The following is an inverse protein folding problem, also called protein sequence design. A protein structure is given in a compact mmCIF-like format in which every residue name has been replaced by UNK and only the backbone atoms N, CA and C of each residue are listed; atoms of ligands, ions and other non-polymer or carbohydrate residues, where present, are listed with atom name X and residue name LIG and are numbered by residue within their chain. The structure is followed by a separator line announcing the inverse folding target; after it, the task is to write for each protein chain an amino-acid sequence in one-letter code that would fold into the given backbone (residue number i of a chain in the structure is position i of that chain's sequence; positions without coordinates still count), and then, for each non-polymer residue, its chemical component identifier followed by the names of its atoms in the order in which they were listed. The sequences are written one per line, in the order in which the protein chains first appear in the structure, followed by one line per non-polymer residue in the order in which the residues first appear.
data_IF_852428915328
#
_entry.id   IF_852428915328
#
_cell.length_a   1.000
_cell.length_b   1.000
_cell.length_c   1.000
_cell.angle_alpha   90.00
_cell.angle_beta   90.00
_cell.angle_gamma   90.00
#
_symmetry.space_group_name_H-M   'P 1'
#
loop_
_entity.id
_entity.type
_entity.pdbx_description
1 polymer ?
#
# COMPACT_ATOMS: atom_id res chain seq x y z
N UNK A 1 1.56 -20.58 13.17
CA UNK A 1 -0.01 -20.17 11.89
C UNK A 1 -0.51 -19.16 12.46
N UNK A 2 -0.47 -17.71 11.29
CA UNK A 2 -0.89 -16.79 11.25
C UNK A 2 -2.50 -17.22 10.65
N UNK A 3 -3.30 -16.85 11.83
CA UNK A 3 -5.18 -17.40 11.29
C UNK A 3 -5.44 -16.70 10.38
N UNK A 4 -6.00 -17.07 9.16
CA UNK A 4 -7.14 -16.49 8.76
C UNK A 4 -7.85 -15.31 9.20
N UNK A 5 -7.56 -14.42 9.27
CA UNK A 5 -9.15 -13.21 9.88
C UNK A 5 -9.27 -12.79 8.49
N UNK A 6 -10.38 -12.45 8.69
CA UNK A 6 -11.73 -12.68 7.71
C UNK A 6 -11.27 -11.41 6.42
N UNK A 7 -11.02 -10.23 6.52
CA UNK A 7 -10.95 -9.32 6.03
C UNK A 7 -9.18 -8.56 5.86
N UNK A 8 -8.08 -9.32 5.51
CA UNK A 8 -6.71 -8.23 5.52
C UNK A 8 -7.30 -7.19 3.97
N UNK A 9 -7.42 -5.90 5.25
CA UNK A 9 -7.16 -4.64 4.29
C UNK A 9 -5.81 -4.30 4.09
N UNK A 10 -5.70 -3.71 2.95
CA UNK A 10 -4.55 -2.66 3.00
C UNK A 10 -4.84 -1.44 2.42
N UNK A 11 -4.08 -0.92 2.20
CA UNK A 11 -3.76 0.90 1.90
C UNK A 11 -2.55 1.48 0.60
N UNK A 12 -2.60 2.15 -0.12
CA UNK A 12 -1.76 2.94 -0.82
C UNK A 12 -1.11 4.13 0.80
N UNK A 13 -0.28 4.00 0.30
CA UNK A 13 1.05 4.58 1.45
C UNK A 13 1.84 5.43 0.75
N UNK A 14 2.21 6.49 1.13
CA UNK A 14 3.59 7.14 0.82
C UNK A 14 4.41 7.03 1.71
N UNK A 15 5.75 7.51 1.15
CA UNK A 15 7.26 7.96 2.29
C UNK A 15 6.75 9.35 2.65
N UNK A 16 7.76 10.05 3.66
CA UNK A 16 7.80 11.36 4.13
C UNK A 16 8.56 12.31 3.26
N UNK A 17 9.26 11.72 2.38
CA UNK A 17 9.84 12.67 0.70
C UNK A 17 9.09 12.14 -0.32
N UNK A 18 8.01 11.67 -0.29
CA UNK A 18 6.43 11.43 -1.49
C UNK A 18 6.33 12.78 -1.97
N UNK A 19 6.35 12.69 -3.49
CA UNK A 19 6.04 14.10 -4.53
C UNK A 19 5.34 13.15 -5.69
N UNK A 20 4.83 14.33 -6.36
CA UNK A 20 3.53 13.93 -7.43
C UNK A 20 4.20 13.00 -8.50
N UNK A 21 5.22 12.76 -8.45
CA UNK A 21 5.69 11.46 -9.30
C UNK A 21 6.07 10.14 -8.77
N UNK A 22 6.47 10.10 -7.54
CA UNK A 22 6.70 9.03 -6.64
C UNK A 22 5.99 8.11 -6.36
N UNK A 23 6.17 6.88 -6.49
CA UNK A 23 5.10 5.21 -6.62
C UNK A 23 4.10 5.05 -5.38
N UNK A 24 2.96 5.17 -5.81
CA UNK A 24 2.15 4.73 -3.74
C UNK A 24 3.53 3.20 -3.67
N UNK A 25 3.22 3.01 -2.56
CA UNK A 25 3.62 1.79 -1.80
C UNK A 25 2.07 1.14 -1.12
N UNK A 26 2.29 -0.04 -0.94
CA UNK A 26 1.23 -1.01 -0.72
C UNK A 26 1.85 -1.46 0.92
N UNK A 27 1.00 -1.59 1.81
CA UNK A 27 0.68 -2.30 2.91
C UNK A 27 -0.30 -2.72 3.49
N UNK A 28 -0.29 -3.32 4.29
CA UNK A 28 -1.29 -4.17 4.89
C UNK A 28 -1.90 -3.19 6.47
N UNK A 29 -3.06 -2.93 6.52
CA UNK A 29 -3.60 -2.23 8.03
C UNK A 29 -3.54 -3.17 8.58
N UNK A 30 -3.27 -2.30 9.94
CA UNK A 30 -3.19 -3.51 11.33
C UNK A 30 -4.76 -2.92 11.54
N UNK A 31 -4.77 -3.32 13.14
CA UNK A 31 -6.11 -3.23 13.52
C UNK A 31 -6.71 -1.75 14.15
N UNK A 32 -5.13 -0.95 13.81
CA UNK A 32 -5.88 0.63 13.88
C UNK A 32 -6.18 1.48 12.76
N UNK A 33 -6.41 0.67 11.55
CA UNK A 33 -6.35 0.97 10.26
C UNK A 33 -5.85 1.70 9.69
N UNK A 34 -6.09 2.76 9.19
CA UNK A 34 -5.25 3.94 8.29
C UNK A 34 -4.80 4.75 9.29
N UNK A 35 -3.46 5.29 8.74
CA UNK A 35 -2.23 6.53 9.18
C UNK A 35 -1.95 7.59 8.51
N UNK A 36 -3.03 8.49 8.64
CA UNK A 36 -3.37 9.36 7.41
C UNK A 36 -1.76 10.41 8.01
N UNK A 37 -1.09 10.40 8.89
CA UNK A 37 0.03 11.07 9.49
C UNK A 37 0.61 10.67 10.36
N UNK A 38 2.20 11.03 10.84
CA UNK A 38 2.48 10.39 12.13
C UNK A 38 3.43 9.69 11.32
N UNK A 39 3.96 8.74 10.42
CA UNK A 39 4.98 7.93 10.36
C UNK A 39 3.96 6.75 10.55
N UNK A 40 3.61 5.40 9.27
CA UNK A 40 2.72 4.53 9.59
C UNK A 40 3.68 3.45 10.41
N UNK A 41 3.62 2.62 11.78
CA UNK A 41 4.29 1.96 12.33
C UNK A 41 4.34 0.20 11.82
N UNK A 42 4.66 0.49 10.06
CA UNK A 42 4.36 -0.56 9.80
C UNK A 42 4.98 -0.68 8.61
N UNK A 43 5.54 -1.41 7.87
CA UNK A 43 6.20 -1.50 6.63
C UNK A 43 5.40 -1.39 5.63
N UNK A 44 5.78 -1.26 4.26
CA UNK A 44 4.79 -1.35 3.21
C UNK A 44 5.34 -3.14 2.96
N UNK A 45 5.08 -3.53 1.92
CA UNK A 45 4.82 -4.77 0.95
C UNK A 45 6.75 -5.16 0.52
N UNK A 46 6.99 -3.66 -0.01
CA UNK A 46 8.24 -3.89 -0.63
C UNK A 46 9.67 -3.61 0.66
N UNK A 47 9.01 -3.29 2.05
CA UNK A 47 9.87 -3.04 3.03
C UNK A 47 10.61 -1.46 3.42
N UNK A 48 9.64 -0.77 2.40
CA UNK A 48 10.05 0.72 2.65
C UNK A 48 9.23 1.21 3.72
N UNK A 49 9.77 2.34 4.25
CA UNK A 49 9.17 2.56 6.00
C UNK A 49 8.32 3.94 4.97
N UNK A 50 6.84 3.73 5.52
CA UNK A 50 5.93 4.77 5.20
C UNK A 50 5.64 6.09 6.14
N UNK A 51 5.17 7.32 5.40
CA UNK A 51 5.19 8.23 6.60
C UNK A 51 3.49 8.38 6.87
N UNK A 52 2.63 7.71 5.61
CA UNK A 52 1.11 7.71 6.37
C UNK A 52 0.44 7.02 4.85
N UNK A 53 -0.75 6.53 5.08
CA UNK A 53 -1.18 5.99 4.13
C UNK A 53 -2.44 7.03 3.77
N UNK A 54 -2.87 6.80 2.09
CA UNK A 54 -3.42 8.14 1.26
C UNK A 54 -4.66 7.47 1.04
N UNK A 55 -5.11 5.89 1.04
CA UNK A 55 -6.21 5.35 0.22
C UNK A 55 -6.47 3.57 0.63
N UNK A 56 -7.56 3.50 1.32
CA UNK A 56 -7.77 1.91 1.56
C UNK A 56 -7.84 1.30 0.29
N UNK A 57 -7.47 0.18 0.23
CA UNK A 57 -7.71 -1.08 -1.07
C UNK A 57 -7.90 -2.43 -0.60
N UNK A 58 -8.11 -2.99 -1.89
CA UNK A 58 -8.41 -4.56 -1.69
C UNK A 58 -7.71 -4.92 -2.59
N UNK A 59 -7.09 -6.16 -2.72
CA UNK A 59 -5.86 -6.81 -3.82
C UNK A 59 -7.20 -7.26 -4.54
N UNK A 60 -7.88 -7.46 -4.24
CA UNK A 60 -8.96 -8.29 -5.84
C UNK A 60 -9.47 -7.27 -6.89
N UNK A 61 -8.79 -5.64 -6.61
CA UNK A 61 -8.84 -4.58 -7.24
C UNK A 61 -7.49 -4.12 -8.03
N UNK A 62 -6.01 -5.04 -7.61
CA UNK A 62 -4.86 -4.40 -7.66
C UNK A 62 -4.45 -4.72 -8.85
N UNK A 63 -4.82 -5.46 -9.62
CA UNK A 63 -4.57 -5.62 -11.37
C UNK A 63 -5.63 -4.73 -12.27
N UNK A 64 -6.69 -4.42 -11.94
CA UNK A 64 -7.29 -2.98 -12.36
C UNK A 64 -6.71 -1.58 -12.46
N UNK A 65 -6.20 -1.67 -11.34
CA UNK A 65 -5.64 -0.58 -10.74
C UNK A 65 -4.07 -0.36 -11.18
N UNK A 66 -3.73 -1.51 -11.72
CA UNK A 66 -1.94 -1.46 -12.26
C UNK A 66 -2.56 -1.30 -13.62
N UNK A 67 -3.55 -1.69 -14.31
CA UNK A 67 -3.84 -0.78 -15.76
C UNK A 67 -3.68 0.35 -15.53
N UNK A 68 -4.11 0.70 -15.09
CA UNK A 68 -4.16 2.68 -14.78
C UNK A 68 -3.23 3.29 -14.68
N UNK A 69 -2.22 2.77 -14.66
CA UNK A 69 -0.80 3.73 -14.11
C UNK A 69 -0.82 4.44 -15.49
N UNK A 70 -0.02 5.69 -14.63
CA UNK A 70 -0.20 6.78 -16.03
C UNK A 70 0.86 7.94 -14.93
N UNK A 71 1.34 8.80 -15.21
CA UNK A 71 1.79 9.85 -15.12
C UNK A 71 1.56 10.65 -13.82
N UNK A 72 0.14 10.46 -13.66
CA UNK A 72 -0.05 10.91 -12.17
C UNK A 72 -0.86 9.92 -11.13
N UNK A 73 -0.49 8.54 -10.97
CA UNK A 73 -0.72 7.53 -10.35
C UNK A 73 0.62 6.13 -10.92
N UNK A 74 0.93 5.78 -10.10
CA UNK A 74 1.95 5.08 -10.01
C UNK A 74 2.20 3.94 -8.81
N UNK A 75 1.95 2.91 -8.86
CA UNK A 75 2.37 1.90 -7.67
C UNK A 75 3.81 1.28 -8.04
N UNK A 76 4.27 1.39 -6.70
CA UNK A 76 5.67 0.75 -6.33
C UNK A 76 5.72 -1.18 -7.21
N UNK A 77 6.21 -1.05 -8.51
CA UNK A 77 6.22 -2.23 -8.42
C UNK A 77 6.67 -3.43 -7.42
N UNK A 78 7.48 -3.14 -6.94
CA UNK A 78 7.93 -4.43 -5.92
C UNK A 78 6.90 -4.37 -4.95
N UNK A 79 6.13 -3.54 -4.56
CA UNK A 79 4.97 -3.43 -3.92
C UNK A 79 3.42 -4.61 -4.70
N UNK A 80 3.61 -4.04 -5.91
CA UNK A 80 2.54 -4.71 -6.90
C UNK A 80 2.78 -6.00 -6.84
N UNK A 81 3.93 -6.44 -7.00
CA UNK A 81 4.11 -7.86 -7.47
C UNK A 81 3.94 -9.10 -5.68
N UNK A 82 4.37 -8.48 -4.77
CA UNK A 82 4.34 -8.79 -2.91
C UNK A 82 3.36 -9.25 -3.28
N UNK A 83 2.29 -7.96 -3.55
CA UNK A 83 0.74 -8.30 -3.15
C UNK A 83 -0.05 -8.99 -4.17
N UNK A 84 0.44 -9.32 -5.00
CA UNK A 84 -0.20 -10.32 -5.83
C UNK A 84 0.16 -11.79 -5.68
N UNK A 85 1.43 -11.79 -4.88
CA UNK A 85 1.68 -12.67 -4.36
C UNK A 85 1.53 -13.30 -2.93
N UNK A 86 0.85 -12.43 -2.38
CA UNK A 86 0.33 -12.57 -0.82
C UNK A 86 -1.27 -13.43 -0.70
#
# INVERSE_FOLDING_TARGET
MFGISPRRRYAFCETVVAGPFTPLHIRQLTREGMLKSGGADTLSFCGTKVGWDTEEITLKKLPDLAAKQGPQFKICAACLEAALSA
#
